data_IF_181025488616
#
_entry.id   IF_181025488616
#
_cell.length_a   1.000
_cell.length_b   1.000
_cell.length_c   1.000
_cell.angle_alpha   90.00
_cell.angle_beta   90.00
_cell.angle_gamma   90.00
#
_symmetry.space_group_name_H-M   'P 1'
#
loop_
_entity.id
_entity.type
_entity.pdbx_description
1 polymer ?
#
# COMPACT_ATOMS: atom_id res chain seq x y z
N UNK A 1 -52.24 -20.66 -5.57
CA UNK A 1 -50.99 -21.67 -5.24
C UNK A 1 -50.15 -20.18 -5.78
N UNK A 2 -49.41 -20.54 -4.15
CA UNK A 2 -48.23 -19.50 -4.22
C UNK A 2 -47.05 -20.17 -4.20
N UNK A 3 -46.21 -19.39 -5.48
CA UNK A 3 -44.57 -19.98 -4.93
C UNK A 3 -43.83 -18.95 -4.14
N UNK A 4 -43.10 -19.99 -3.32
CA UNK A 4 -42.68 -19.13 -2.70
C UNK A 4 -41.17 -19.06 -3.47
N UNK A 5 -40.65 -17.75 -3.02
CA UNK A 5 -39.59 -17.64 -3.84
C UNK A 5 -38.71 -17.54 -2.35
N UNK A 6 -38.01 -19.10 -2.43
CA UNK A 6 -36.95 -19.01 -1.98
C UNK A 6 -35.44 -18.30 -2.37
N UNK A 7 -35.12 -16.77 -1.56
CA UNK A 7 -33.97 -16.51 -1.95
C UNK A 7 -33.22 -17.47 -1.51
N UNK A 8 -32.39 -18.10 -2.36
CA UNK A 8 -31.18 -18.78 -2.13
C UNK A 8 -30.07 -17.66 -2.17
N UNK A 9 -30.15 -17.41 -0.94
CA UNK A 9 -28.26 -16.75 -0.70
C UNK A 9 -27.35 -18.06 -0.94
N UNK A 10 -26.92 -18.43 -1.56
CA UNK A 10 -26.03 -19.80 -2.11
C UNK A 10 -24.78 -18.76 -1.20
N UNK A 11 -24.65 -19.75 -0.35
CA UNK A 11 -22.99 -19.24 0.64
C UNK A 11 -22.35 -19.57 -0.56
N UNK A 12 -21.52 -18.45 -0.90
CA UNK A 12 -20.07 -17.96 -1.41
C UNK A 12 -19.16 -18.98 -0.47
N UNK A 13 -18.30 -19.68 -1.13
CA UNK A 13 -16.96 -20.32 -0.56
C UNK A 13 -16.14 -19.69 -0.01
N UNK A 14 -14.98 -19.94 -0.31
CA UNK A 14 -14.09 -19.12 0.60
C UNK A 14 -13.53 -18.95 -1.07
N UNK A 15 -13.13 -17.28 -0.72
CA UNK A 15 -12.24 -16.55 -2.30
C UNK A 15 -10.88 -16.45 -1.33
N UNK A 16 -9.80 -16.52 -2.60
CA UNK A 16 -8.54 -16.22 -2.02
C UNK A 16 -7.58 -15.28 -2.84
N UNK A 17 -7.65 -14.35 -2.58
CA UNK A 17 -7.03 -13.11 -3.20
C UNK A 17 -5.11 -13.34 -3.05
N UNK A 18 -4.38 -13.52 -3.80
CA UNK A 18 -3.22 -13.63 -3.57
C UNK A 18 -2.35 -12.19 -4.27
N UNK A 19 -1.51 -11.40 -3.99
CA UNK A 19 -0.95 -10.32 -4.46
C UNK A 19 0.60 -11.23 -4.38
N UNK A 20 1.53 -11.26 -5.63
CA UNK A 20 2.64 -11.73 -5.97
C UNK A 20 3.69 -10.68 -6.57
N UNK A 21 4.00 -9.94 -5.29
CA UNK A 21 4.64 -8.54 -5.76
C UNK A 21 6.19 -9.24 -5.82
N UNK A 22 7.61 -8.34 -6.13
CA UNK A 22 8.53 -8.72 -6.78
C UNK A 22 9.79 -8.89 -5.41
N UNK A 23 8.72 -8.72 -3.94
CA UNK A 23 9.78 -9.20 -2.78
C UNK A 23 8.91 -9.75 -1.84
N UNK A 24 7.92 -10.02 -2.06
CA UNK A 24 6.80 -10.04 -1.02
C UNK A 24 5.61 -10.98 -1.60
N UNK A 25 4.42 -12.32 -1.38
CA UNK A 25 3.76 -12.34 -1.55
C UNK A 25 2.85 -12.09 -0.37
N UNK A 26 1.24 -11.52 -0.48
CA UNK A 26 0.33 -11.06 0.65
C UNK A 26 -1.18 -11.77 0.38
N UNK A 27 -1.23 -12.90 1.68
CA UNK A 27 -3.01 -14.00 0.88
C UNK A 27 -3.62 -12.80 1.77
N UNK A 28 -5.44 -13.09 1.49
CA UNK A 28 -5.96 -12.79 1.67
C UNK A 28 -7.54 -13.84 1.53
N UNK A 29 -7.76 -14.19 2.56
CA UNK A 29 -9.70 -14.93 2.55
C UNK A 29 -10.45 -13.88 2.39
N UNK A 30 -11.27 -14.15 1.51
CA UNK A 30 -12.61 -13.55 1.41
C UNK A 30 -13.80 -13.85 1.64
N UNK A 31 -14.43 -14.06 3.05
CA UNK A 31 -15.71 -15.32 2.88
C UNK A 31 -17.12 -14.36 3.36
N UNK A 32 -17.76 -14.55 2.77
CA UNK A 32 -19.24 -13.61 3.12
C UNK A 32 -18.82 -12.12 2.84
N UNK A 33 -17.89 -11.60 2.21
CA UNK A 33 -18.07 -9.98 2.53
C UNK A 33 -16.66 -9.77 3.32
N UNK A 34 -16.44 -10.72 4.07
CA UNK A 34 -15.72 -10.53 5.58
C UNK A 34 -14.01 -11.07 5.06
N UNK A 35 -12.63 -10.14 5.54
CA UNK A 35 -11.40 -10.32 5.21
C UNK A 35 -11.37 -11.62 6.57
N UNK A 36 -10.99 -12.73 6.02
CA UNK A 36 -10.27 -14.02 6.29
C UNK A 36 -8.32 -13.73 6.85
N UNK A 37 -7.75 -13.63 7.92
CA UNK A 37 -6.78 -13.94 8.19
C UNK A 37 -5.69 -13.76 7.37
N UNK A 38 -5.42 -12.32 7.12
CA UNK A 38 -4.49 -11.85 5.90
C UNK A 38 -2.83 -12.49 6.61
N UNK A 39 -2.18 -12.76 5.79
CA UNK A 39 -0.98 -12.80 5.59
C UNK A 39 0.11 -12.88 4.75
N UNK A 40 1.32 -12.54 5.17
CA UNK A 40 2.83 -11.54 4.80
C UNK A 40 3.80 -12.53 4.93
N UNK A 41 4.33 -13.09 3.42
CA UNK A 41 5.85 -14.05 3.49
C UNK A 41 6.60 -12.61 2.70
N UNK A 42 7.85 -13.10 3.08
CA UNK A 42 8.92 -12.36 2.06
C UNK A 42 9.83 -13.71 1.37
N UNK A 43 9.55 -13.78 -0.13
CA UNK A 43 11.08 -14.69 -0.62
C UNK A 43 11.37 -14.17 -1.68
N UNK A 44 12.13 -15.02 -2.45
CA UNK A 44 12.90 -14.49 -3.31
C UNK A 44 12.55 -14.91 -4.78
N UNK A 45 12.11 -15.93 -4.93
CA UNK A 45 12.00 -16.58 -5.92
C UNK A 45 10.44 -16.28 -6.10
N UNK A 46 9.34 -15.77 -7.36
CA UNK A 46 7.81 -16.06 -6.89
C UNK A 46 7.09 -16.81 -7.01
N UNK A 47 7.33 -18.52 -7.56
CA UNK A 47 6.89 -19.54 -7.76
C UNK A 47 6.94 -19.94 -6.66
N UNK A 48 8.51 -20.06 -6.14
CA UNK A 48 8.43 -20.85 -4.66
C UNK A 48 7.33 -20.45 -3.48
N UNK A 49 8.03 -18.62 -3.44
CA UNK A 49 7.01 -18.21 -2.60
C UNK A 49 5.48 -18.24 -2.35
N UNK A 50 4.71 -18.04 -4.04
CA UNK A 50 3.57 -18.55 -3.88
C UNK A 50 2.89 -19.75 -3.21
N UNK A 51 3.28 -20.86 -3.47
CA UNK A 51 3.39 -21.98 -3.48
C UNK A 51 3.71 -22.13 -1.97
N UNK A 52 4.89 -21.86 -1.49
CA UNK A 52 4.80 -22.21 -0.21
C UNK A 52 4.11 -21.28 0.73
N UNK A 53 3.58 -20.32 0.37
CA UNK A 53 2.82 -18.94 1.17
C UNK A 53 1.37 -19.57 1.24
N UNK A 54 1.06 -20.17 0.19
CA UNK A 54 -0.18 -20.59 -0.09
C UNK A 54 -0.75 -21.96 1.02
N UNK A 55 0.42 -23.06 0.60
CA UNK A 55 0.45 -23.86 1.49
C UNK A 55 0.16 -23.54 3.11
N UNK A 56 1.35 -22.66 3.46
CA UNK A 56 1.18 -22.66 4.64
C UNK A 56 -0.08 -21.86 5.06
N UNK A 57 -0.65 -20.76 4.58
CA UNK A 57 -2.14 -20.33 4.76
C UNK A 57 -3.50 -21.36 4.79
N UNK A 58 -3.44 -21.90 4.15
CA UNK A 58 -3.80 -23.00 4.37
C UNK A 58 -4.53 -23.47 5.57
N UNK A 59 -2.78 -24.27 5.68
CA UNK A 59 -2.47 -25.03 7.31
C UNK A 59 -2.70 -24.44 8.11
N UNK A 60 -2.14 -23.15 8.42
CA UNK A 60 -2.29 -22.04 9.64
C UNK A 60 -3.97 -22.15 10.09
N UNK A 61 -4.38 -21.61 9.17
CA UNK A 61 -6.27 -21.44 9.22
C UNK A 61 -6.86 -22.90 9.05
N UNK A 62 -6.42 -24.16 8.72
CA UNK A 62 -7.08 -25.20 8.97
C UNK A 62 -7.93 -25.27 8.17
N UNK A 63 -7.71 -24.48 6.30
CA UNK A 63 -8.93 -24.75 5.57
C UNK A 63 -8.79 -26.10 5.06
N UNK A 64 -9.69 -26.74 4.69
CA UNK A 64 -9.84 -27.73 3.10
C UNK A 64 -9.41 -27.20 2.09
N UNK A 65 -9.02 -27.57 1.23
CA UNK A 65 -9.05 -27.14 -0.34
C UNK A 65 -10.10 -27.34 -0.82
N UNK A 66 -10.66 -27.93 -0.22
CA UNK A 66 -12.50 -28.43 -0.69
C UNK A 66 -13.29 -26.82 -0.55
N UNK A 67 -13.24 -26.21 0.44
CA UNK A 67 -13.91 -25.16 1.13
C UNK A 67 -13.32 -23.67 0.10
N UNK A 68 -12.58 -23.71 -0.65
CA UNK A 68 -12.00 -22.68 -1.65
C UNK A 68 -12.54 -23.22 -2.92
N UNK A 69 -13.48 -21.76 -3.24
CA UNK A 69 -14.24 -21.65 -4.41
C UNK A 69 -13.51 -21.24 -5.56
N UNK A 70 -12.22 -20.04 -5.28
CA UNK A 70 -11.58 -19.57 -6.11
C UNK A 70 -10.20 -18.95 -5.37
N UNK A 71 -9.57 -19.06 -6.29
CA UNK A 71 -8.19 -18.30 -6.21
C UNK A 71 -8.00 -17.17 -7.03
N UNK A 72 -7.53 -15.91 -6.63
CA UNK A 72 -7.15 -14.88 -7.51
C UNK A 72 -5.57 -14.46 -7.67
N UNK A 73 -5.33 -14.41 -8.35
CA UNK A 73 -3.77 -14.12 -8.38
C UNK A 73 -3.74 -12.76 -9.06
N UNK A 74 -2.96 -11.74 -8.29
CA UNK A 74 -2.44 -10.34 -8.81
C UNK A 74 -0.99 -10.16 -8.79
N UNK A 75 -0.56 -8.91 -8.74
CA UNK A 75 0.97 -8.53 -8.76
C UNK A 75 1.83 -9.34 -10.07
N UNK A 76 2.64 -8.06 -10.10
CA UNK A 76 3.86 -8.66 -11.56
C UNK A 76 4.14 -10.25 -11.14
N UNK A 77 4.37 -10.52 -10.12
CA UNK A 77 5.30 -11.95 -10.19
C UNK A 77 4.08 -13.24 -10.34
N UNK A 78 3.01 -12.83 -10.20
CA UNK A 78 1.56 -13.74 -10.99
C UNK A 78 1.70 -13.88 -12.42
N UNK A 79 2.54 -13.13 -13.15
CA UNK A 79 3.23 -13.54 -14.66
C UNK A 79 3.62 -14.52 -14.32
N UNK A 80 4.48 -15.17 -13.91
CA UNK A 80 5.11 -16.64 -14.03
C UNK A 80 4.28 -17.41 -13.55
N UNK A 81 3.05 -17.57 -13.35
CA UNK A 81 2.25 -18.68 -13.12
C UNK A 81 1.56 -19.31 -13.90
N UNK A 82 1.77 -20.09 -14.23
CA UNK A 82 0.88 -20.90 -15.65
C UNK A 82 -0.06 -21.77 -14.83
N UNK A 83 -1.41 -21.68 -15.40
CA UNK A 83 -2.03 -23.01 -14.81
C UNK A 83 -3.23 -22.58 -13.28
N UNK A 84 -2.84 -24.03 -12.74
CA UNK A 84 -4.06 -23.65 -11.75
C UNK A 84 -3.23 -24.31 -9.75
N UNK A 85 -3.24 -23.59 -9.04
CA UNK A 85 -2.68 -23.20 -7.55
C UNK A 85 -3.10 -24.95 -6.66
N UNK A 86 -2.71 -26.00 -6.65
CA UNK A 86 -2.79 -26.58 -6.13
C UNK A 86 -4.58 -27.61 -6.60
N UNK A 87 -4.38 -27.33 -8.16
CA UNK A 87 -5.89 -28.06 -8.84
C UNK A 87 -7.03 -27.17 -8.54
N UNK A 88 -6.79 -26.01 -7.73
CA UNK A 88 -8.25 -25.27 -7.30
C UNK A 88 -8.30 -24.44 -8.45
N UNK A 89 -9.33 -23.63 -8.80
CA UNK A 89 -10.05 -22.68 -9.85
C UNK A 89 -8.98 -21.46 -9.62
N UNK A 90 -8.17 -21.51 -10.76
CA UNK A 90 -7.43 -19.60 -10.68
C UNK A 90 -7.04 -18.82 -11.34
N UNK A 91 -7.31 -17.46 -11.25
CA UNK A 91 -7.88 -16.59 -11.98
C UNK A 91 -7.15 -15.45 -11.87
N UNK A 92 -5.94 -14.95 -12.98
CA UNK A 92 -5.25 -13.45 -12.57
C UNK A 92 -6.55 -12.32 -12.90
N UNK A 93 -5.87 -11.62 -11.67
CA UNK A 93 -6.93 -10.10 -11.72
C UNK A 93 -6.24 -9.10 -12.17
N UNK A 94 -6.58 -7.95 -13.03
CA UNK A 94 -5.75 -7.00 -13.14
C UNK A 94 -5.32 -6.31 -11.49
N UNK A 95 -3.92 -5.60 -11.13
CA UNK A 95 -3.33 -5.49 -10.78
C UNK A 95 -3.69 -3.76 -10.03
N UNK A 96 -4.21 -3.09 -10.75
CA UNK A 96 -5.09 -1.61 -10.65
C UNK A 96 -6.40 -1.42 -10.14
N UNK A 97 -6.81 -2.91 -11.33
CA UNK A 97 -8.23 -2.69 -10.53
C UNK A 97 -8.20 -3.29 -9.41
N UNK A 98 -7.33 -3.74 -9.05
CA UNK A 98 -7.69 -4.99 -7.59
C UNK A 98 -7.09 -3.92 -6.95
N UNK A 99 -6.16 -2.75 -6.88
CA UNK A 99 -6.07 -1.45 -6.31
C UNK A 99 -7.03 -1.09 -6.05
N UNK A 100 -7.55 -0.41 -6.89
CA UNK A 100 -9.24 0.48 -6.53
C UNK A 100 -9.99 -0.60 -5.80
N UNK A 101 -10.46 -1.44 -6.19
CA UNK A 101 -11.69 -2.40 -5.16
C UNK A 101 -11.06 -2.54 -4.07
N UNK A 102 -9.83 -2.61 -3.37
CA UNK A 102 -9.52 -3.14 -2.45
C UNK A 102 -9.51 -2.01 -1.69
N UNK A 103 -8.56 -0.64 -2.23
CA UNK A 103 -8.47 0.69 -1.60
C UNK A 103 -10.31 1.35 -1.00
N UNK A 104 -11.00 0.47 -1.88
CA UNK A 104 -12.66 1.00 -1.96
C UNK A 104 -13.48 0.03 -0.67
N UNK A 105 -13.15 -0.88 -0.43
CA UNK A 105 -13.81 -1.90 0.21
C UNK A 105 -13.62 -1.29 2.09
N UNK A 106 -15.21 -1.08 2.44
CA UNK A 106 -15.63 -0.88 3.62
C UNK A 106 -15.23 0.84 3.46
N UNK A 107 -14.90 1.72 3.03
CA UNK A 107 -15.10 3.24 2.73
C UNK A 107 -16.26 3.25 2.14
N UNK A 108 -17.01 4.42 2.79
CA UNK A 108 -17.90 5.25 1.89
C UNK A 108 -17.65 6.36 1.11
N UNK A 109 -15.98 6.42 0.06
CA UNK A 109 -15.60 6.68 -0.68
C UNK A 109 -16.30 6.63 -2.23
N UNK A 110 -16.39 7.31 -2.84
CA UNK A 110 -16.85 7.49 -4.48
C UNK A 110 -16.00 7.39 -4.99
N UNK A 111 -15.45 8.79 -4.96
CA UNK A 111 -14.18 9.24 -5.92
C UNK A 111 -13.27 9.26 -4.90
N UNK A 112 -12.10 8.68 -5.16
CA UNK A 112 -10.57 8.82 -5.01
C UNK A 112 -9.69 8.30 -5.34
N UNK A 113 -8.53 8.74 -5.06
CA UNK A 113 -7.15 8.49 -5.82
C UNK A 113 -6.67 7.07 -4.72
N UNK A 114 -6.07 6.50 -5.42
CA UNK A 114 -4.82 4.82 -4.65
C UNK A 114 -4.01 5.44 -5.01
N UNK A 115 -3.10 5.78 -4.24
CA UNK A 115 -2.29 5.31 -3.85
C UNK A 115 -1.30 4.22 -3.08
N UNK A 116 -0.78 3.51 -4.65
CA UNK A 116 -0.30 2.28 -3.62
C UNK A 116 1.46 1.61 -3.64
N UNK A 117 1.40 2.00 -2.62
CA UNK A 117 2.70 2.41 -1.87
C UNK A 117 4.08 0.99 -1.57
N UNK A 118 3.94 -0.13 -2.82
CA UNK A 118 4.67 -0.87 -3.04
C UNK A 118 6.26 -0.66 -3.31
N UNK A 119 7.18 -1.54 -4.10
CA UNK A 119 8.36 -1.48 -4.71
C UNK A 119 9.02 -0.01 -5.19
N UNK A 120 7.87 0.16 -6.17
CA UNK A 120 7.88 1.64 -6.47
C UNK A 120 5.97 2.26 -5.64
N UNK A 121 5.97 3.68 -6.32
CA UNK A 121 4.61 3.72 -6.18
C UNK A 121 3.64 3.77 -7.97
N UNK A 122 2.33 3.33 -7.57
CA UNK A 122 1.42 3.77 -8.72
C UNK A 122 0.19 4.45 -8.04
N UNK A 123 -0.51 5.21 -9.09
CA UNK A 123 -1.60 5.67 -8.64
C UNK A 123 -2.45 5.99 -9.65
N UNK A 124 -3.73 5.22 -8.94
CA UNK A 124 -5.13 4.47 -9.62
C UNK A 124 -6.25 5.99 -9.50
N UNK A 125 -6.62 6.34 -10.84
CA UNK A 125 -8.05 7.45 -10.01
C UNK A 125 -9.13 5.80 -10.23
N UNK A 126 -10.23 6.08 -8.99
CA UNK A 126 -11.50 5.80 -8.93
C UNK A 126 -12.29 6.83 -9.16
N UNK A 127 -13.17 6.59 -10.24
CA UNK A 127 -14.25 7.78 -9.85
C UNK A 127 -16.12 6.37 -9.84
N UNK A 128 -16.31 6.44 -9.60
CA UNK A 128 -17.76 5.83 -9.36
C UNK A 128 -17.19 3.97 -9.62
N UNK A 129 -17.48 3.84 -10.68
CA UNK A 129 -16.87 2.02 -11.33
C UNK A 129 -16.05 2.05 -12.21
N UNK A 130 -15.36 3.45 -12.72
CA UNK A 130 -14.65 3.61 -13.32
C UNK A 130 -12.90 3.54 -12.73
N UNK A 131 -11.85 2.39 -12.90
CA UNK A 131 -11.16 2.52 -12.61
C UNK A 131 -9.83 2.57 -12.96
N UNK A 132 -9.20 3.39 -13.16
CA UNK A 132 -7.79 4.20 -14.02
C UNK A 132 -6.42 3.92 -13.28
N UNK A 133 -5.73 3.55 -13.98
CA UNK A 133 -4.15 3.61 -13.84
C UNK A 133 -4.21 4.79 -14.73
N UNK A 134 -3.59 5.56 -13.65
CA UNK A 134 -2.77 7.29 -14.60
C UNK A 134 -1.45 7.45 -14.03
N UNK A 135 -0.89 6.71 -13.78
CA UNK A 135 1.14 7.02 -13.73
C UNK A 135 1.46 5.91 -12.21
N UNK A 136 2.36 6.29 -12.20
CA UNK A 136 3.18 6.41 -10.95
C UNK A 136 4.50 7.29 -10.87
N UNK A 137 5.36 7.04 -9.79
CA UNK A 137 6.78 6.96 -9.80
C UNK A 137 7.86 6.09 -9.27
N UNK A 138 8.99 5.94 -9.77
CA UNK A 138 10.28 5.06 -9.12
C UNK A 138 10.55 5.32 -7.50
N UNK A 139 9.60 5.81 -6.89
CA UNK A 139 10.29 5.87 -5.21
C UNK A 139 9.07 5.34 -4.71
N UNK A 140 9.71 4.82 -3.88
CA UNK A 140 8.86 3.65 -3.26
C UNK A 140 9.35 2.79 -1.96
N UNK A 141 9.22 1.53 -1.72
CA UNK A 141 9.84 0.62 -0.44
C UNK A 141 11.24 0.37 -1.02
N UNK A 142 11.43 0.11 -2.37
CA UNK A 142 12.96 -0.48 -3.30
C UNK A 142 13.61 0.85 -2.59
N UNK A 143 13.47 2.08 -2.83
CA UNK A 143 14.03 3.18 -2.90
C UNK A 143 14.50 3.78 -1.46
N UNK A 144 13.45 3.14 -0.54
CA UNK A 144 13.85 3.29 1.06
C UNK A 144 14.85 2.30 1.51
N UNK A 145 14.50 0.79 0.82
CA UNK A 145 15.62 -0.22 1.71
C UNK A 145 17.08 0.02 0.56
N UNK A 146 16.94 0.52 -0.64
CA UNK A 146 18.30 0.74 -1.34
C UNK A 146 19.09 2.01 -0.75
N UNK A 147 18.32 3.00 -0.39
CA UNK A 147 19.12 4.06 0.13
C UNK A 147 19.46 3.80 1.63
N UNK A 148 18.43 3.25 2.47
CA UNK A 148 19.18 2.41 3.65
C UNK A 148 20.21 1.53 4.12
N UNK A 149 20.30 0.64 2.98
CA UNK A 149 21.44 -0.11 3.05
C UNK A 149 22.94 0.76 2.67
N UNK A 150 22.74 1.49 1.47
CA UNK A 150 23.88 2.34 1.60
C UNK A 150 24.15 3.21 2.56
N UNK A 151 23.50 3.92 3.31
CA UNK A 151 23.57 4.78 4.27
C UNK A 151 23.57 4.22 5.94
N UNK A 152 22.52 3.04 5.85
CA UNK A 152 22.75 2.74 7.36
C UNK A 152 23.23 1.25 7.32
N UNK A 153 23.69 0.93 6.59
CA UNK A 153 24.12 -0.26 6.16
C UNK A 153 22.87 -1.88 6.66
N UNK A 154 21.61 -1.46 6.76
CA UNK A 154 20.47 -1.88 6.36
C UNK A 154 19.60 -2.19 6.03
N UNK A 155 18.96 -2.96 5.78
CA UNK A 155 17.12 -3.08 4.98
C UNK A 155 16.51 -3.58 5.81
N UNK A 156 16.58 -3.59 7.03
CA UNK A 156 15.82 -4.65 7.98
C UNK A 156 14.53 -3.47 8.19
N UNK A 157 13.26 -3.57 7.86
CA UNK A 157 12.63 -2.70 8.64
C UNK A 157 12.18 -2.05 9.77
N UNK A 158 12.41 -3.23 10.76
CA UNK A 158 12.09 -2.78 12.60
C UNK A 158 13.51 -2.03 12.55
N UNK A 159 14.28 -2.28 11.89
CA UNK A 159 16.00 -1.52 12.76
C UNK A 159 15.36 -0.22 11.79
N UNK A 160 15.82 0.32 10.45
CA UNK A 160 14.94 1.63 10.51
C UNK A 160 13.86 2.30 11.16
N UNK A 161 13.03 1.47 11.11
CA UNK A 161 11.83 2.50 12.13
C UNK A 161 12.25 2.35 13.54
N UNK A 162 13.25 1.47 14.28
CA UNK A 162 13.91 2.05 15.43
C UNK A 162 15.08 3.02 15.58
N UNK A 163 15.49 2.78 14.23
CA UNK A 163 16.41 4.43 14.31
C UNK A 163 15.41 5.72 13.99
N UNK A 164 14.84 5.24 12.99
CA UNK A 164 13.81 6.99 12.96
C UNK A 164 13.01 7.22 13.90
N UNK A 165 12.64 6.43 14.84
CA UNK A 165 11.96 6.54 16.25
C UNK A 165 12.88 7.66 17.14
N UNK A 166 13.98 7.97 16.78
CA UNK A 166 15.03 8.28 17.49
C UNK A 166 15.26 9.49 16.81
N UNK A 167 15.01 9.95 15.73
CA UNK A 167 15.35 11.14 14.72
C UNK A 167 15.14 12.09 15.28
N UNK A 168 16.24 13.53 14.71
CA UNK A 168 15.11 14.76 14.37
C UNK A 168 15.31 15.01 13.23
N UNK A 169 14.03 15.06 12.37
CA UNK A 169 14.23 15.93 10.94
C UNK A 169 14.77 16.49 10.70
N UNK A 170 14.79 17.86 11.63
CA UNK A 170 15.35 19.20 11.78
C UNK A 170 16.98 19.32 11.56
N UNK A 171 17.46 18.55 11.98
CA UNK A 171 19.15 18.10 11.42
C UNK A 171 19.62 18.21 10.81
N UNK A 172 18.53 17.25 9.68
CA UNK A 172 19.21 17.38 8.34
C UNK A 172 17.73 17.78 7.06
N UNK A 173 16.99 17.95 7.76
CA UNK A 173 15.99 18.58 6.21
C UNK A 173 15.98 19.97 6.42
N UNK A 174 16.30 20.78 5.48
CA UNK A 174 16.08 22.37 5.50
C UNK A 174 14.33 22.30 5.17
N UNK A 175 14.13 23.70 6.79
CA UNK A 175 12.71 24.24 7.00
C UNK A 175 12.63 25.19 6.54
N UNK A 176 11.07 25.82 6.34
CA UNK A 176 11.03 27.25 6.04
C UNK A 176 11.32 28.39 6.83
N UNK A 177 11.32 27.69 8.41
CA UNK A 177 11.79 28.45 9.14
C UNK A 177 13.40 28.76 9.45
N UNK A 178 13.96 28.06 8.79
CA UNK A 178 15.67 28.24 8.32
C UNK A 178 15.90 28.85 7.39
N UNK A 179 14.76 29.42 6.04
CA UNK A 179 15.30 30.37 5.17
C UNK A 179 14.27 31.57 5.15
N UNK A 180 12.86 31.58 6.34
CA UNK A 180 12.12 32.50 6.10
C UNK A 180 12.22 32.57 7.67
N UNK A 181 11.80 34.56 8.32
CA UNK A 181 11.85 34.65 9.42
C UNK A 181 10.57 34.89 9.35
N UNK A 182 9.65 34.87 8.67
CA UNK A 182 8.21 35.28 8.94
C UNK A 182 7.53 34.27 8.69
N UNK A 183 5.69 34.02 8.75
CA UNK A 183 4.80 33.23 8.84
C UNK A 183 4.57 33.42 7.49
N UNK A 184 4.68 32.50 6.58
CA UNK A 184 4.05 32.15 5.24
C UNK A 184 2.34 31.80 4.95
N UNK A 185 1.60 32.88 4.07
CA UNK A 185 0.08 32.21 4.50
C UNK A 185 0.14 30.66 3.54
N UNK A 186 -0.53 29.63 4.65
CA UNK A 186 -0.72 28.80 3.80
C UNK A 186 0.42 27.77 3.82
N UNK A 187 1.67 28.38 4.53
CA UNK A 187 2.73 27.12 4.62
C UNK A 187 3.57 27.63 5.91
N UNK A 188 3.11 26.00 6.79
CA UNK A 188 4.13 26.01 8.06
C UNK A 188 5.35 26.42 7.81
N UNK A 189 6.15 26.79 9.26
CA UNK A 189 7.57 27.12 9.29
C UNK A 189 8.19 25.81 9.53
N UNK A 190 7.42 24.54 9.81
CA UNK A 190 7.82 23.46 10.06
C UNK A 190 8.05 22.73 8.26
N UNK A 191 7.40 23.17 8.20
CA UNK A 191 7.36 22.44 6.13
C UNK A 191 8.57 22.34 5.75
N UNK A 192 8.57 21.05 5.06
CA UNK A 192 10.18 20.77 4.45
C UNK A 192 9.88 21.95 3.04
N UNK A 193 11.27 22.81 3.29
CA UNK A 193 12.02 23.30 1.96
C UNK A 193 12.99 22.61 1.25
N UNK A 194 13.47 21.52 1.36
CA UNK A 194 14.48 20.54 1.20
C UNK A 194 14.80 19.63 1.61
N UNK A 195 14.46 18.30 0.99
CA UNK A 195 15.24 17.10 1.77
C UNK A 195 16.46 17.08 1.92
N UNK A 196 16.95 16.63 2.93
CA UNK A 196 18.46 16.40 3.14
C UNK A 196 19.26 17.44 3.17
N UNK A 197 18.37 18.93 3.10
CA UNK A 197 19.25 20.54 2.74
C UNK A 197 20.36 20.60 4.08
N UNK A 198 20.09 20.05 4.73
CA UNK A 198 21.11 20.52 5.84
C UNK A 198 22.61 20.30 5.92
N UNK A 199 22.15 18.94 5.15
CA UNK A 199 23.71 18.44 5.78
C UNK A 199 24.77 18.22 5.25
N UNK A 200 24.74 19.56 4.69
CA UNK A 200 26.65 20.12 4.76
C UNK A 200 26.88 21.10 6.07
N UNK A 201 25.92 21.24 7.10
CA UNK A 201 26.55 21.68 8.23
C UNK A 201 25.92 20.92 9.70
N UNK A 202 25.51 19.87 9.11
CA UNK A 202 25.17 18.68 10.23
C UNK A 202 25.75 18.00 11.14
N UNK A 203 25.76 17.59 12.07
CA UNK A 203 26.35 16.58 12.72
C UNK A 203 24.92 15.25 12.55
N UNK A 204 24.41 15.06 11.59
CA UNK A 204 23.83 14.33 11.76
C UNK A 204 23.76 12.78 12.24
N UNK A 205 23.10 12.30 13.02
CA UNK A 205 23.33 11.11 13.19
C UNK A 205 22.22 9.87 12.24
N UNK A 206 23.22 8.42 12.69
CA UNK A 206 22.15 7.54 11.93
C UNK A 206 20.77 7.87 11.90
N UNK A 207 19.88 7.96 13.13
CA UNK A 207 18.70 8.16 13.70
C UNK A 207 17.92 9.29 12.48
N UNK A 208 18.79 10.24 12.83
CA UNK A 208 18.12 11.66 11.84
C UNK A 208 18.33 11.22 10.39
N UNK A 209 19.45 10.47 9.64
CA UNK A 209 19.22 10.03 8.67
C UNK A 209 18.30 8.37 8.28
N UNK A 210 17.87 8.31 9.07
CA UNK A 210 16.80 6.83 8.86
C UNK A 210 15.65 7.96 8.33
N UNK A 211 15.19 8.51 9.59
CA UNK A 211 13.79 9.58 9.63
C UNK A 211 14.12 10.42 8.24
N UNK A 212 15.11 11.51 8.08
CA UNK A 212 15.07 11.77 6.93
C UNK A 212 14.82 11.12 5.43
N UNK A 213 15.23 9.63 5.42
CA UNK A 213 14.91 8.55 3.96
C UNK A 213 13.31 8.37 4.01
N UNK A 214 12.39 8.29 5.27
CA UNK A 214 11.54 7.95 5.80
C UNK A 214 10.78 9.07 4.65
N UNK A 215 10.87 10.23 5.58
CA UNK A 215 10.19 11.76 5.17
C UNK A 215 10.76 11.98 3.68
N UNK A 216 11.86 11.80 2.99
CA UNK A 216 12.07 12.03 1.52
C UNK A 216 10.69 10.87 1.00
N UNK A 217 10.68 9.51 1.16
CA UNK A 217 9.65 8.92 0.55
C UNK A 217 8.43 9.51 0.28
N UNK A 218 7.91 9.18 1.95
CA UNK A 218 6.58 9.65 1.96
C UNK A 218 6.47 10.97 1.69
N UNK A 219 7.00 12.30 1.68
CA UNK A 219 6.82 13.45 1.48
C UNK A 219 6.57 13.75 -0.26
N UNK A 220 7.76 13.12 -0.90
CA UNK A 220 7.63 12.83 -2.17
C UNK A 220 6.45 11.88 -2.76
N UNK A 221 5.97 10.95 -2.18
CA UNK A 221 5.02 10.38 -2.59
C UNK A 221 3.55 11.26 -2.61
N UNK A 222 3.53 11.45 -1.19
CA UNK A 222 2.06 12.15 -0.73
C UNK A 222 1.75 13.57 -2.25
N UNK A 223 3.37 14.20 -1.82
CA UNK A 223 3.11 15.49 -3.25
C UNK A 223 2.58 15.23 -4.65
N UNK A 224 3.72 14.00 -5.20
CA UNK A 224 3.30 13.33 -6.55
C UNK A 224 2.09 13.25 -6.89
N UNK A 225 0.95 12.27 -5.74
CA UNK A 225 0.05 12.04 -5.28
C UNK A 225 -1.23 13.19 -5.40
N UNK A 226 -0.79 14.28 -4.69
CA UNK A 226 -1.18 15.27 -4.73
C UNK A 226 -1.31 15.92 -6.17
N UNK A 227 -0.25 16.19 -7.03
CA UNK A 227 0.03 17.16 -8.34
C UNK A 227 -1.18 16.07 -9.57
N UNK A 228 -0.67 14.37 -9.51
CA UNK A 228 -1.15 13.68 -10.18
C UNK A 228 -2.84 14.17 -10.33
N UNK A 229 -3.29 14.71 -9.07
CA UNK A 229 -5.37 14.53 -9.18
C UNK A 229 -5.11 16.42 -9.10
N UNK A 230 -4.90 16.80 -9.43
CA UNK A 230 -4.70 18.80 -9.91
C UNK A 230 -5.88 19.00 -10.89
N UNK A 231 -6.02 18.43 -11.72
CA UNK A 231 -7.05 18.58 -13.02
C UNK A 231 -8.07 17.57 -12.41
N UNK A 232 -8.31 17.14 -10.90
CA UNK A 232 -9.72 16.17 -11.11
C UNK A 232 -10.29 16.95 -10.07
N UNK A 233 -11.32 16.67 -8.99
CA UNK A 233 -12.29 17.42 -7.62
C UNK A 233 -11.58 16.40 -7.10
N UNK A 234 -11.04 15.46 -7.21
CA UNK A 234 -10.32 14.94 -6.36
C UNK A 234 -9.63 15.10 -4.74
N UNK A 235 -10.16 14.72 -3.76
CA UNK A 235 -9.92 15.05 -1.89
C UNK A 235 -9.56 14.05 -1.41
N UNK A 236 -9.64 13.14 -1.93
CA UNK A 236 -9.57 12.06 -0.86
C UNK A 236 -8.15 10.95 -1.52
N UNK A 237 -7.76 10.65 -1.02
CA UNK A 237 -6.49 9.18 -1.27
C UNK A 237 -6.29 8.52 -0.47
N UNK A 238 -6.53 7.09 -0.88
CA UNK A 238 -6.56 6.38 -0.34
C UNK A 238 -5.06 5.31 -0.06
N UNK A 239 -4.10 5.07 0.83
CA UNK A 239 -2.65 4.94 0.84
C UNK A 239 -2.99 3.39 1.25
N UNK A 240 -2.39 2.58 -0.03
CA UNK A 240 -2.13 1.07 0.55
C UNK A 240 -0.48 0.57 -0.01
N UNK A 241 -0.49 -0.70 0.82
CA UNK A 241 1.09 -1.36 0.03
C UNK A 241 1.84 -1.17 1.62
N UNK A 242 2.80 -1.73 1.36
CA UNK A 242 3.86 -2.01 2.87
C UNK A 242 4.36 -0.96 3.61
N UNK A 243 4.37 0.25 2.63
CA UNK A 243 4.92 1.76 3.40
C UNK A 243 3.87 2.28 3.98
N UNK A 244 2.25 1.52 4.23
CA UNK A 244 1.62 2.27 5.17
C UNK A 244 2.02 1.96 6.59
N UNK A 245 2.64 0.69 6.65
CA UNK A 245 2.90 0.28 8.13
C UNK A 245 4.11 1.11 8.96
N UNK A 246 5.20 2.50 8.10
CA UNK A 246 5.65 2.91 9.05
C UNK A 246 4.52 3.73 9.54
N UNK A 247 5.27 4.28 11.25
CA UNK A 247 4.41 5.10 12.15
C UNK A 247 4.30 5.88 11.44
N UNK A 248 5.43 6.98 10.95
CA UNK A 248 5.57 8.17 10.13
C UNK A 248 4.46 8.44 9.43
N UNK A 249 4.08 7.81 8.71
CA UNK A 249 2.73 7.99 7.91
C UNK A 249 1.76 8.74 8.52
N UNK A 250 1.33 8.04 10.34
CA UNK A 250 0.54 8.98 10.90
C UNK A 250 0.55 10.45 11.17
N UNK A 251 1.92 10.98 10.61
CA UNK A 251 2.36 12.44 11.29
C UNK A 251 2.39 13.23 9.97
N UNK A 252 3.12 12.67 8.94
CA UNK A 252 3.69 12.67 7.70
C UNK A 252 2.48 13.15 6.79
N UNK A 253 1.58 12.59 6.43
CA UNK A 253 0.52 12.29 6.22
C UNK A 253 -0.76 13.67 6.21
N UNK A 254 -1.38 13.57 7.25
CA UNK A 254 -2.01 14.63 8.16
C UNK A 254 -1.42 16.07 8.09
N UNK A 255 -0.38 16.09 8.22
CA UNK A 255 0.56 17.25 8.06
C UNK A 255 0.49 17.59 6.58
N UNK A 256 0.56 16.80 5.43
CA UNK A 256 0.07 17.28 4.11
C UNK A 256 -0.91 17.77 3.85
N UNK A 257 -1.78 16.62 4.40
CA UNK A 257 -3.26 17.30 4.81
C UNK A 257 -3.83 18.68 4.97
N UNK A 258 -3.01 19.40 5.52
CA UNK A 258 -3.00 20.93 6.19
C UNK A 258 -3.08 21.82 5.32
N UNK A 259 -1.74 21.39 4.66
CA UNK A 259 -1.21 22.34 2.99
C UNK A 259 -1.59 21.99 2.40
N UNK A 260 -1.82 20.76 1.62
CA UNK A 260 -2.73 20.90 0.53
C UNK A 260 -4.13 20.92 0.33
N UNK A 261 -4.63 21.13 1.29
CA UNK A 261 -6.65 20.75 1.54
C UNK A 261 -6.82 19.56 0.62
N UNK A 262 -6.23 18.33 1.19
CA UNK A 262 -6.88 16.78 0.73
C UNK A 262 -6.89 16.06 2.04
N UNK A 263 -7.17 14.94 1.52
CA UNK A 263 -7.56 14.10 2.77
C UNK A 263 -6.42 12.50 2.34
N UNK A 264 -5.92 12.52 3.89
CA UNK A 264 -5.11 10.65 2.90
C UNK A 264 -5.58 9.54 4.00
N UNK A 265 -6.51 8.53 3.88
CA UNK A 265 -6.85 7.60 4.46
C UNK A 265 -5.81 6.20 4.56
N UNK A 266 -5.85 6.10 5.46
CA UNK A 266 -4.90 4.54 5.76
C UNK A 266 -6.13 3.30 6.47
N UNK A 267 -6.76 2.75 5.12
CA UNK A 267 -7.47 1.70 6.03
C UNK A 267 -6.92 0.70 6.82
N UNK A 268 -7.33 -0.32 7.41
CA UNK A 268 -7.17 -1.58 8.13
C UNK A 268 -7.19 -2.49 6.94
N UNK A 269 -5.87 -3.29 7.14
CA UNK A 269 -4.91 -3.68 6.29
C UNK A 269 -4.31 -3.32 5.44
N UNK A 270 -4.12 -1.88 5.05
CA UNK A 270 -3.80 -1.44 3.82
C UNK A 270 -2.53 -1.85 3.02
N UNK A 271 -1.85 -2.67 3.85
CA UNK A 271 -0.57 -3.13 3.32
C UNK A 271 -1.32 -4.82 2.39
N UNK A 272 -2.58 -5.31 2.44
CA UNK A 272 -3.21 -6.46 2.24
C UNK A 272 -4.37 -5.98 0.79
N UNK A 273 -4.59 -4.79 0.47
CA UNK A 273 -5.25 -4.12 -0.22
C UNK A 273 -5.29 -4.80 -1.56
N UNK A 274 -4.28 -4.69 -2.08
CA UNK A 274 -4.40 -4.99 -3.36
C UNK A 274 -4.68 -6.61 -3.36
N UNK A 275 -4.07 -7.72 -2.90
CA UNK A 275 -4.80 -9.22 -2.68
C UNK A 275 -5.91 -9.20 -2.09
N UNK A 276 -6.51 -8.44 -1.40
CA UNK A 276 -8.26 -8.59 -0.98
C UNK A 276 -8.92 -7.83 -2.43
N UNK A 277 -8.25 -6.87 -2.85
CA UNK A 277 -9.08 -6.88 -4.43
C UNK A 277 -9.08 -7.28 -5.42
N UNK A 278 -8.19 -8.48 -5.38
CA UNK A 278 -8.13 -9.68 -6.51
C UNK A 278 -9.19 -10.53 -6.30
N UNK A 279 -9.38 -10.94 -4.83
CA UNK A 279 -10.75 -11.61 -3.85
C UNK A 279 -11.77 -11.01 -4.93
N UNK A 280 -11.88 -10.00 -4.58
CA UNK A 280 -13.19 -8.62 -4.56
C UNK A 280 -13.45 -8.98 -6.79
N UNK A 281 -12.66 -8.67 -7.20
CA UNK A 281 -12.88 -9.03 -9.26
C UNK A 281 -13.61 -10.54 -8.91
N UNK A 282 -13.41 -11.54 -8.41
CA UNK A 282 -14.62 -12.58 -8.57
C UNK A 282 -15.88 -12.53 -7.72
N UNK A 283 -15.25 -11.75 -6.27
CA UNK A 283 -16.66 -11.52 -5.39
C UNK A 283 -17.87 -10.91 -6.15
N UNK A 284 -17.38 -9.81 -6.93
CA UNK A 284 -18.12 -8.55 -7.24
C UNK A 284 -18.65 -9.17 -8.73
N UNK A 285 -18.67 -10.71 -9.14
CA UNK A 285 -19.00 -10.94 -10.54
C UNK A 285 -20.76 -11.78 -10.38
#
# INVERSE_FOLDING_TARGET
LGRSLTNKHEKMGLIIGIDVGGSTTKIVGLNNGKIKSPMFITATDPVTSLFGAFGKYVYDNGFNLSDIEQVMLTGVGSAYIEGSLYGLPTKKADEFVSDGLGARYNTNLKDLMVVSMGTGTSYVKVIGNDIKHIGGISIGGGTLQGLSLLLLKTRDFAKICELASQGDVSHINLQIRDICRHDLEGLPLDATASLFGKLSNSNAREEDIALGLIYMVLQTIGSSAVLSALNSEIRDFVLIGNLTKFPQCREIFPFMEHIYNVRFHIPTYAEFRTALGAALVYYNK
#
